data_IF_638756445729
#
_entry.id   IF_638756445729
#
_cell.length_a   1.000
_cell.length_b   1.000
_cell.length_c   1.000
_cell.angle_alpha   90.00
_cell.angle_beta   90.00
_cell.angle_gamma   90.00
#
_symmetry.space_group_name_H-M   'P 1'
#
loop_
_entity.id
_entity.type
_entity.pdbx_description
1 polymer ?
#
# COMPACT_ATOMS: atom_id res chain seq x y z
N UNK A 1 10.42 0.84 3.57
CA UNK A 1 11.03 0.46 2.46
C UNK A 1 10.37 -0.23 0.99
N UNK A 2 9.26 -1.19 1.46
CA UNK A 2 8.17 -0.98 0.30
C UNK A 2 7.44 -0.23 -0.59
N UNK A 3 7.55 0.96 -0.11
CA UNK A 3 7.25 2.19 -0.90
C UNK A 3 8.47 2.82 -2.24
N UNK A 4 9.37 2.18 -2.34
CA UNK A 4 10.52 2.65 -3.30
C UNK A 4 10.29 1.36 -4.70
N UNK A 5 10.22 0.11 -3.68
CA UNK A 5 9.76 -0.59 -5.07
C UNK A 5 8.69 0.07 -5.51
N UNK A 6 7.47 -0.23 -5.04
CA UNK A 6 6.15 0.66 -5.46
C UNK A 6 5.89 1.70 -6.54
N UNK A 7 6.92 2.25 -5.72
CA UNK A 7 7.39 3.85 -6.83
C UNK A 7 7.89 3.22 -8.27
N UNK A 8 8.82 2.49 -7.97
CA UNK A 8 9.10 2.34 -9.50
C UNK A 8 8.76 1.46 -10.47
N UNK A 9 7.80 0.13 -9.85
CA UNK A 9 7.16 -0.51 -9.79
C UNK A 9 5.10 0.21 -11.20
N UNK A 10 5.19 0.95 -10.24
CA UNK A 10 3.55 1.45 -10.50
C UNK A 10 3.44 2.55 -10.77
N UNK A 11 4.27 3.59 -10.26
CA UNK A 11 4.14 5.49 -10.71
C UNK A 11 5.18 5.95 -11.60
N UNK A 12 6.01 5.24 -11.65
CA UNK A 12 7.21 5.61 -12.36
C UNK A 12 6.25 5.36 -13.82
N UNK A 13 6.53 6.48 -14.75
CA UNK A 13 6.24 6.84 -16.02
C UNK A 13 7.06 5.62 -17.20
N UNK A 14 8.43 6.01 -16.95
CA UNK A 14 9.22 4.85 -17.53
C UNK A 14 9.75 3.41 -16.78
N UNK A 15 9.87 2.27 -17.19
CA UNK A 15 10.48 1.35 -16.07
C UNK A 15 11.66 1.38 -16.34
N UNK A 16 12.47 1.53 -14.50
CA UNK A 16 13.61 0.98 -14.74
C UNK A 16 14.14 -0.23 -14.76
N UNK A 17 14.00 -1.35 -14.90
CA UNK A 17 14.34 -2.69 -14.31
C UNK A 17 15.38 -2.95 -13.15
N UNK A 18 16.39 -2.45 -13.63
CA UNK A 18 17.51 -2.35 -12.48
C UNK A 18 17.33 -1.67 -11.05
N UNK A 19 16.56 -0.77 -11.13
CA UNK A 19 16.17 -0.14 -9.92
C UNK A 19 14.82 -1.22 -9.44
N UNK A 20 14.15 -1.66 -10.38
CA UNK A 20 12.45 -2.54 -9.91
C UNK A 20 13.54 -3.78 -8.89
N UNK A 21 14.76 -4.09 -9.86
CA UNK A 21 15.24 -5.38 -8.99
C UNK A 21 15.90 -5.34 -7.78
N UNK A 22 16.36 -4.08 -7.64
CA UNK A 22 17.85 -3.68 -6.33
C UNK A 22 16.65 -3.35 -5.24
N UNK A 23 15.35 -3.28 -5.86
CA UNK A 23 14.13 -2.77 -4.82
C UNK A 23 13.30 -3.82 -4.27
N UNK A 24 12.96 -4.64 -5.18
CA UNK A 24 12.27 -6.00 -5.00
C UNK A 24 13.34 -6.57 -4.02
N UNK A 25 14.37 -7.18 -4.23
CA UNK A 25 15.65 -7.44 -3.24
C UNK A 25 15.44 -6.79 -2.44
N UNK A 26 15.82 -5.46 -2.08
CA UNK A 26 15.60 -5.08 -0.96
C UNK A 26 14.44 -5.21 0.30
N UNK A 27 12.98 -5.51 -0.55
CA UNK A 27 11.70 -5.79 -0.14
C UNK A 27 12.05 -7.64 0.53
N UNK A 28 12.18 -7.98 -0.44
CA UNK A 28 12.51 -9.42 0.22
C UNK A 28 14.08 -9.37 1.32
N UNK A 29 14.94 -8.58 1.68
CA UNK A 29 15.97 -8.54 3.13
C UNK A 29 15.22 -8.25 3.63
N UNK A 30 14.35 -7.03 3.49
CA UNK A 30 13.67 -6.76 5.46
C UNK A 30 12.70 -7.34 5.66
N UNK A 31 11.62 -8.52 4.89
CA UNK A 31 10.87 -9.48 5.24
C UNK A 31 11.51 -10.42 5.74
N UNK A 32 12.84 -10.87 4.93
CA UNK A 32 13.76 -11.33 6.21
C UNK A 32 14.40 -10.88 7.43
N UNK A 33 14.45 -9.76 7.44
CA UNK A 33 14.83 -9.49 9.03
C UNK A 33 13.77 -10.05 10.08
N UNK A 34 12.27 -9.45 9.76
CA UNK A 34 11.52 -10.07 10.27
C UNK A 34 11.15 -11.84 10.43
N UNK A 35 11.98 -12.92 9.61
CA UNK A 35 11.94 -13.63 9.95
C UNK A 35 13.35 -14.06 10.95
N UNK A 36 14.19 -13.34 11.48
CA UNK A 36 15.39 -13.27 12.71
C UNK A 36 14.56 -12.84 13.84
N UNK A 37 13.40 -11.75 13.57
CA UNK A 37 12.89 -11.06 15.31
C UNK A 37 11.86 -11.80 15.38
N UNK A 38 11.24 -13.06 15.03
CA UNK A 38 9.88 -13.48 15.10
C UNK A 38 10.14 -14.81 16.12
N UNK A 39 11.22 -15.01 17.05
CA UNK A 39 11.39 -16.31 17.68
C UNK A 39 9.96 -16.25 19.00
N UNK A 40 9.16 -16.62 18.32
CA UNK A 40 7.61 -17.11 18.47
C UNK A 40 7.03 -16.22 19.49
N UNK A 41 7.62 -15.63 20.77
CA UNK A 41 7.53 -14.73 21.85
C UNK A 41 7.60 -13.45 22.16
N UNK A 42 8.57 -12.77 21.42
CA UNK A 42 8.70 -11.29 21.25
C UNK A 42 8.07 -10.66 20.23
N UNK A 43 7.84 -9.53 20.26
CA UNK A 43 6.99 -8.13 19.39
C UNK A 43 8.30 -8.06 18.14
N UNK A 44 8.12 -8.08 16.85
CA UNK A 44 8.82 -7.20 15.81
C UNK A 44 9.60 -6.29 16.20
N UNK A 45 9.28 -5.47 17.35
CA UNK A 45 10.54 -4.54 18.12
C UNK A 45 10.57 -4.93 19.48
N UNK A 46 10.44 -6.11 20.09
CA UNK A 46 10.66 -6.45 21.32
C UNK A 46 9.67 -5.79 22.37
N UNK A 47 9.74 -5.82 23.55
CA UNK A 47 8.85 -5.06 24.16
C UNK A 47 8.01 -3.89 24.43
N UNK A 48 8.41 -3.63 22.91
CA UNK A 48 7.48 -2.07 22.65
C UNK A 48 6.23 -2.32 22.56
N UNK A 49 5.59 -0.85 22.56
CA UNK A 49 3.85 -1.09 22.44
C UNK A 49 3.17 -1.51 21.33
N UNK A 50 2.21 -2.19 21.31
CA UNK A 50 0.84 -2.51 20.15
C UNK A 50 0.78 -1.65 19.44
N UNK A 51 1.22 0.09 19.47
CA UNK A 51 1.13 0.89 18.05
C UNK A 51 2.62 0.58 17.13
N UNK A 52 3.69 0.25 18.11
CA UNK A 52 5.15 0.15 16.88
C UNK A 52 4.90 -0.86 16.02
N UNK A 53 4.10 -2.24 16.28
CA UNK A 53 3.93 -3.32 15.81
C UNK A 53 2.58 -3.12 14.51
N UNK A 54 1.80 -2.37 15.51
CA UNK A 54 0.52 -2.43 14.38
C UNK A 54 0.81 -1.42 12.92
N UNK A 55 2.08 -0.69 13.21
CA UNK A 55 2.48 0.07 11.91
C UNK A 55 3.01 -0.63 10.76
N UNK A 56 3.23 -1.67 10.83
CA UNK A 56 3.99 -3.13 10.04
C UNK A 56 2.55 -3.65 9.23
N UNK A 57 1.57 -3.77 9.81
CA UNK A 57 0.53 -4.65 9.09
C UNK A 57 -0.11 -4.14 8.03
N UNK A 58 -0.49 -2.63 7.97
CA UNK A 58 -0.59 -2.27 6.50
C UNK A 58 0.25 -2.37 5.25
N UNK A 59 1.91 -2.85 5.65
CA UNK A 59 2.70 -2.64 4.61
C UNK A 59 2.71 -4.34 4.35
N UNK A 60 2.28 -5.18 5.26
CA UNK A 60 2.66 -6.46 5.23
C UNK A 60 1.28 -6.84 4.43
N UNK A 61 0.07 -6.20 4.75
CA UNK A 61 -1.25 -6.53 3.62
C UNK A 61 -1.04 -6.45 2.14
N UNK A 62 -0.25 -5.44 2.29
CA UNK A 62 0.50 -5.17 1.04
C UNK A 62 1.44 -5.66 -0.05
N UNK A 63 2.19 -6.67 0.96
CA UNK A 63 2.92 -6.77 0.30
C UNK A 63 3.73 -7.59 -0.87
N UNK A 64 2.18 -8.23 -1.37
CA UNK A 64 1.58 -8.54 -3.00
C UNK A 64 1.98 -7.77 -3.55
N UNK A 65 1.42 -6.36 -3.67
CA UNK A 65 1.54 -5.46 -4.84
C UNK A 65 3.14 -5.39 -4.83
N UNK A 66 3.92 -5.41 -3.68
CA UNK A 66 5.29 -4.34 -3.64
C UNK A 66 6.47 -5.37 -3.98
N UNK A 67 6.19 -6.85 -3.80
CA UNK A 67 7.22 -7.44 -4.56
C UNK A 67 6.71 -8.65 -5.21
N UNK A 68 5.61 -8.15 -6.04
CA UNK A 68 4.97 -9.38 -7.13
C UNK A 68 4.88 -10.62 -6.94
N UNK A 69 5.24 -11.01 -5.54
CA UNK A 69 4.55 -12.32 -5.02
C UNK A 69 2.89 -12.64 -4.34
N UNK A 70 2.21 -12.95 -5.58
CA UNK A 70 0.78 -13.27 -5.06
C UNK A 70 0.46 -14.11 -3.60
N UNK A 71 -0.79 -14.33 -3.23
CA UNK A 71 -1.28 -14.79 -2.17
C UNK A 71 -0.78 -15.89 -2.84
N UNK A 72 -1.26 -17.65 -2.42
CA UNK A 72 -1.00 -17.33 -1.28
C UNK A 72 0.39 -17.64 -0.53
N UNK A 73 1.27 -17.02 -1.78
CA UNK A 73 2.49 -17.57 -1.15
C UNK A 73 4.14 -16.52 -0.52
N UNK A 74 2.99 -14.98 -0.51
CA UNK A 74 3.46 -13.89 0.10
C UNK A 74 5.01 -14.47 1.25
N UNK A 75 3.69 -15.04 2.10
CA UNK A 75 4.47 -15.57 3.21
C UNK A 75 4.86 -16.97 3.74
N UNK A 76 5.25 -17.89 2.76
CA UNK A 76 5.41 -19.39 2.62
C UNK A 76 6.73 -19.10 3.58
N UNK A 77 7.89 -18.55 2.60
CA UNK A 77 9.05 -18.26 3.42
C UNK A 77 9.48 -17.72 4.66
N UNK A 78 8.05 -17.06 5.72
CA UNK A 78 8.06 -16.01 6.68
C UNK A 78 7.18 -16.69 7.38
N UNK A 79 7.20 -17.70 7.67
CA UNK A 79 5.45 -18.38 8.61
C UNK A 79 5.54 -18.15 9.58
N UNK A 80 6.77 -17.52 10.52
CA UNK A 80 6.45 -16.90 11.65
C UNK A 80 5.99 -15.22 11.73
N UNK A 81 6.21 -14.90 10.73
CA UNK A 81 5.49 -13.59 10.20
C UNK A 81 4.31 -13.47 9.69
N UNK A 82 3.76 -14.33 9.37
CA UNK A 82 2.51 -14.84 8.50
C UNK A 82 1.66 -15.29 9.98
N UNK A 83 2.05 -15.74 10.95
CA UNK A 83 1.05 -15.85 12.52
C UNK A 83 1.27 -14.82 13.21
N UNK A 84 2.28 -14.04 13.04
CA UNK A 84 2.16 -12.34 13.84
C UNK A 84 1.34 -11.80 13.15
N UNK A 85 1.10 -12.17 11.58
CA UNK A 85 0.29 -11.22 10.87
C UNK A 85 -1.14 -11.08 10.89
N UNK A 86 -1.39 -12.31 10.94
CA UNK A 86 -2.80 -12.80 11.42
C UNK A 86 -2.89 -12.93 12.73
N UNK A 87 -2.54 -12.79 13.74
CA UNK A 87 -2.61 -12.46 14.92
C UNK A 87 -3.22 -11.13 15.28
N UNK A 88 -2.54 -9.74 14.59
CA UNK A 88 -3.14 -8.64 14.15
C UNK A 88 -4.11 -8.39 13.45
N UNK A 89 -4.23 -8.99 12.87
CA UNK A 89 -5.78 -8.59 11.26
C UNK A 89 -6.46 -9.32 11.93
N UNK A 90 -6.35 -10.46 12.90
CA UNK A 90 -7.71 -11.38 13.89
C UNK A 90 -8.47 -9.93 14.70
N UNK A 91 -7.53 -8.88 15.05
CA UNK A 91 -8.34 -7.91 16.11
C UNK A 91 -9.47 -7.48 15.84
N UNK A 92 -10.84 -7.33 16.57
CA UNK A 92 -11.82 -6.12 15.80
C UNK A 92 -11.49 -4.79 15.68
N UNK A 93 -10.49 -4.01 16.25
CA UNK A 93 -10.39 -3.10 15.76
C UNK A 93 -9.80 -3.06 14.45
N UNK A 94 -9.08 -4.13 14.03
CA UNK A 94 -8.71 -4.31 12.84
C UNK A 94 -9.26 -4.45 11.91
N UNK A 95 -10.18 -5.41 11.96
CA UNK A 95 -11.42 -5.72 11.01
C UNK A 95 -12.32 -4.06 11.14
N UNK A 96 -12.97 -3.94 11.53
CA UNK A 96 -13.53 -2.27 11.76
C UNK A 96 -13.04 -1.48 10.96
N UNK A 97 -11.63 -1.00 10.72
CA UNK A 97 -10.81 0.01 10.46
C UNK A 97 -10.66 -0.28 8.73
N UNK A 98 -10.95 -2.12 8.50
CA UNK A 98 -10.62 -2.47 7.17
C UNK A 98 -12.12 -2.19 6.57
N UNK A 99 -13.04 -2.50 7.61
CA UNK A 99 -14.57 -2.26 7.27
C UNK A 99 -15.08 -1.09 6.32
N UNK A 100 -14.34 -0.14 7.52
CA UNK A 100 -14.62 1.74 7.05
C UNK A 100 -13.59 1.98 5.68
N UNK A 101 -12.26 1.29 5.78
CA UNK A 101 -11.71 1.60 4.42
C UNK A 101 -12.35 1.15 3.05
N UNK A 102 -13.05 0.00 3.72
CA UNK A 102 -13.64 -0.61 2.26
C UNK A 102 -14.82 0.32 2.13
N UNK A 103 -15.53 0.74 2.92
CA UNK A 103 -16.82 1.71 2.86
C UNK A 103 -15.95 2.85 1.94
N UNK A 104 -15.33 3.62 2.31
CA UNK A 104 -14.96 4.90 1.95
C UNK A 104 -13.88 4.63 0.54
N UNK A 105 -13.40 3.25 0.33
CA UNK A 105 -12.82 3.38 -0.80
C UNK A 105 -13.84 3.21 -2.42
N UNK A 106 -14.97 2.81 -1.85
CA UNK A 106 -15.94 2.04 -2.52
C UNK A 106 -16.45 3.58 -2.68
N UNK A 107 -17.27 4.73 -2.07
CA UNK A 107 -17.59 5.86 -1.94
C UNK A 107 -16.84 6.75 -2.81
N UNK A 108 -15.65 7.03 -2.41
CA UNK A 108 -14.89 8.00 -2.91
C UNK A 108 -14.19 7.71 -4.36
N UNK A 109 -14.39 6.40 -5.05
CA UNK A 109 -13.72 5.46 -6.19
C UNK A 109 -12.14 5.85 -5.86
N UNK A 110 -11.42 6.01 -5.29
CA UNK A 110 -10.44 5.63 -5.19
C UNK A 110 -9.60 3.64 -5.73
N UNK A 111 -8.85 3.74 -6.42
CA UNK A 111 -8.26 2.23 -6.49
C UNK A 111 -7.00 2.37 -5.36
N UNK A 112 -6.54 1.35 -5.34
CA UNK A 112 -5.86 0.85 -3.97
C UNK A 112 -4.75 1.58 -4.17
N UNK A 113 -4.15 1.99 -5.16
CA UNK A 113 -2.88 2.91 -5.34
C UNK A 113 -3.17 4.50 -4.98
N UNK A 114 -4.31 4.81 -4.81
CA UNK A 114 -4.75 6.14 -4.65
C UNK A 114 -5.38 6.70 -5.60
N UNK A 115 -5.73 6.55 -6.85
CA UNK A 115 -5.90 6.95 -8.46
C UNK A 115 -6.81 6.75 -8.27
N UNK A 116 -7.75 7.18 -8.82
CA UNK A 116 -9.08 6.92 -9.29
C UNK A 116 -9.64 6.54 -10.56
N UNK A 117 -10.54 5.40 -10.12
CA UNK A 117 -10.61 4.38 -11.26
C UNK A 117 -10.79 4.44 -12.57
N UNK A 118 -10.52 3.98 -13.13
CA UNK A 118 -10.35 3.83 -14.51
C UNK A 118 -9.12 5.53 -15.20
N UNK A 119 -8.33 5.59 -14.33
CA UNK A 119 -7.09 6.36 -14.58
C UNK A 119 -5.74 5.71 -14.38
N UNK A 120 -4.87 5.66 -15.53
CA UNK A 120 -3.79 4.68 -16.05
C UNK A 120 -2.69 5.18 -15.28
N UNK A 121 -2.37 6.26 -15.13
CA UNK A 121 -1.42 7.24 -14.75
C UNK A 121 -1.93 8.68 -14.24
N UNK A 122 -0.58 8.85 -13.27
CA UNK A 122 -0.26 10.06 -12.62
C UNK A 122 -1.03 11.74 -13.32
N UNK A 123 -0.20 11.36 -14.38
CA UNK A 123 -0.30 12.60 -15.54
C UNK A 123 -1.63 12.72 -16.42
N UNK A 124 -2.42 11.53 -16.23
CA UNK A 124 -3.67 11.76 -16.53
C UNK A 124 -4.85 11.80 -15.55
N UNK A 125 -4.21 11.82 -14.35
CA UNK A 125 -5.22 12.34 -13.35
C UNK A 125 -5.15 14.04 -13.34
N UNK A 126 -3.84 14.32 -13.30
CA UNK A 126 -3.44 15.59 -12.98
C UNK A 126 -4.16 16.76 -14.21
N UNK A 127 -4.01 15.99 -15.62
CA UNK A 127 -4.65 16.44 -16.43
C UNK A 127 -6.67 16.45 -16.74
N UNK A 128 -6.82 15.60 -15.84
CA UNK A 128 -8.62 15.20 -15.41
C UNK A 128 -8.91 16.46 -14.08
N UNK A 129 -8.20 16.87 -13.20
CA UNK A 129 -7.83 18.04 -12.40
C UNK A 129 -8.29 19.37 -12.65
N UNK A 130 -7.22 19.18 -14.05
CA UNK A 130 -7.02 20.98 -14.38
C UNK A 130 -8.14 20.59 -15.67
N UNK A 131 -8.54 19.67 -16.28
CA UNK A 131 -9.70 20.34 -16.60
C UNK A 131 -10.87 20.22 -16.16
N UNK A 132 -10.94 19.66 -14.97
CA UNK A 132 -12.39 19.96 -13.75
C UNK A 132 -12.54 21.12 -13.44
N UNK A 133 -10.78 21.88 -13.26
CA UNK A 133 -11.18 23.26 -12.07
C UNK A 133 -11.37 24.00 -13.56
N UNK A 134 -10.37 24.16 -14.95
CA UNK A 134 -10.87 24.97 -15.65
C UNK A 134 -12.37 24.86 -16.41
N UNK A 135 -13.13 24.54 -16.56
CA UNK A 135 -15.02 23.38 -16.43
C UNK A 135 -15.69 24.37 -15.43
N UNK A 136 -15.20 24.33 -13.99
CA UNK A 136 -15.81 24.53 -12.91
C UNK A 136 -15.34 26.55 -13.55
N UNK A 137 -14.25 26.63 -13.64
CA UNK A 137 -14.42 28.33 -13.63
C UNK A 137 -14.64 29.06 -14.93
N UNK A 138 -15.03 28.37 -16.10
CA UNK A 138 -15.75 28.53 -17.25
C UNK A 138 -17.23 28.35 -17.36
N UNK A 139 -18.09 27.93 -16.31
CA UNK A 139 -19.08 27.64 -15.61
C UNK A 139 -19.61 29.13 -14.59
N UNK A 140 -18.71 29.27 -13.90
CA UNK A 140 -19.15 30.81 -13.10
C UNK A 140 -18.56 32.12 -13.99
N UNK A 141 -17.56 31.75 -15.09
CA UNK A 141 -17.51 32.97 -15.94
C UNK A 141 -18.88 33.28 -16.76
N UNK A 142 -19.73 32.14 -17.05
CA UNK A 142 -20.91 32.25 -17.71
C UNK A 142 -22.19 32.56 -16.89
N UNK A 143 -22.00 32.78 -15.72
CA UNK A 143 -23.10 33.18 -15.40
C UNK A 143 -23.03 34.32 -14.64
N UNK A 144 -22.19 35.09 -15.17
CA UNK A 144 -21.91 36.74 -15.09
C UNK A 144 -22.11 37.80 -15.95
N UNK A 145 -23.12 37.19 -16.77
CA UNK A 145 -23.51 38.16 -18.02
C UNK A 145 -25.05 37.62 -18.48
#
# INVERSE_FOLDING_TARGET
MTPQAGQFIHFYSEKVPTAIDRYTKQVTRVLGVLKGCSDVKHWLVGDKTAHDNMAWVPWNDRADTSSWVPEPDKFQRLLNVKVWHERWTSRPSWKRAMQIRARLMDEQDPMWNGIPKGIRSFSEYEAKIKASDDAATNEFGACSL
#
